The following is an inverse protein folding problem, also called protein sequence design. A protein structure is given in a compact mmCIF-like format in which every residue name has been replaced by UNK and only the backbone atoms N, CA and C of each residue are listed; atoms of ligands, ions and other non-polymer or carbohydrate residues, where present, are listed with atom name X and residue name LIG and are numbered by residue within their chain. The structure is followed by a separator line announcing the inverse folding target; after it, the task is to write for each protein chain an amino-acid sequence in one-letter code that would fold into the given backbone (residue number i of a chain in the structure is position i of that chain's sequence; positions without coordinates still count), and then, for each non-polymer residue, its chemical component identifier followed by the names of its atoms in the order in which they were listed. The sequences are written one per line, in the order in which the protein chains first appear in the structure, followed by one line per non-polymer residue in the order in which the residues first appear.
data_IF_130097802780
#
_entry.id   IF_130097802780
#
_cell.length_a   1.000
_cell.length_b   1.000
_cell.length_c   1.000
_cell.angle_alpha   90.00
_cell.angle_beta   90.00
_cell.angle_gamma   90.00
#
_symmetry.space_group_name_H-M   'P 1'
#
loop_
_entity.id
_entity.type
_entity.pdbx_description
1 polymer ?
#
# COMPACT_ATOMS: atom_id res chain seq x y z
N UNK A 1 4.77 7.90 3.11
CA UNK A 1 5.81 8.00 3.92
C UNK A 1 6.96 7.01 2.96
N UNK A 2 8.36 7.00 2.54
CA UNK A 2 9.01 6.15 1.80
C UNK A 2 9.98 6.06 2.40
N UNK A 3 10.37 4.79 2.96
CA UNK A 3 11.67 4.00 3.30
C UNK A 3 12.89 4.04 2.39
N UNK A 4 14.03 3.29 2.55
CA UNK A 4 15.40 3.24 1.86
C UNK A 4 15.19 2.34 0.67
N UNK A 5 14.35 0.84 0.94
CA UNK A 5 14.56 -0.64 0.41
C UNK A 5 12.97 -0.05 -0.95
N UNK A 6 13.22 -0.81 -1.78
CA UNK A 6 12.17 -0.84 -3.25
C UNK A 6 10.79 -1.24 -1.90
N UNK A 7 10.66 -2.25 -1.01
CA UNK A 7 9.56 -2.68 -0.32
C UNK A 7 8.87 -1.27 0.18
N UNK A 8 9.76 -0.44 0.97
CA UNK A 8 9.02 0.52 2.08
C UNK A 8 8.68 1.96 1.16
N UNK A 9 8.73 1.83 -0.33
CA UNK A 9 8.37 2.95 -1.10
C UNK A 9 6.53 3.15 -0.86
N UNK A 10 6.52 4.85 -0.78
CA UNK A 10 5.02 4.76 -0.38
C UNK A 10 3.78 5.58 -1.22
N UNK A 11 4.32 5.13 -2.36
CA UNK A 11 3.54 4.76 -3.23
C UNK A 11 3.45 4.14 -5.03
N UNK A 12 2.61 3.66 -5.40
CA UNK A 12 2.23 3.06 -6.41
C UNK A 12 3.26 4.15 -7.67
N UNK A 13 3.70 5.33 -7.58
CA UNK A 13 4.49 6.01 -8.82
C UNK A 13 5.84 5.36 -8.08
N UNK A 14 6.06 5.49 -7.01
CA UNK A 14 7.51 4.83 -6.61
C UNK A 14 7.81 3.16 -6.65
N UNK A 15 6.47 2.54 -6.58
CA UNK A 15 6.76 1.23 -6.39
C UNK A 15 6.58 0.42 -7.75
N UNK A 16 6.35 0.93 -8.50
CA UNK A 16 5.85 0.71 -9.68
C UNK A 16 7.20 1.70 -11.41
N UNK A 17 8.09 2.09 -10.56
CA UNK A 17 9.20 3.14 -10.87
C UNK A 17 8.10 3.79 -12.45
N UNK A 18 7.06 4.53 -11.97
CA UNK A 18 6.44 5.21 -12.95
C UNK A 18 5.64 4.36 -13.91
N UNK A 19 5.20 2.86 -13.24
CA UNK A 19 4.76 1.92 -14.46
C UNK A 19 5.37 1.06 -15.15
N UNK A 20 6.71 1.32 -15.58
CA UNK A 20 7.79 0.13 -16.32
C UNK A 20 7.92 -0.91 -15.48
N UNK A 21 7.71 -1.12 -13.86
CA UNK A 21 8.17 -2.23 -13.13
C UNK A 21 6.88 -2.28 -12.67
N UNK A 22 5.93 -3.00 -12.97
CA UNK A 22 4.42 -3.40 -12.64
C UNK A 22 4.55 -4.21 -11.34
N UNK A 23 3.69 -4.63 -10.36
CA UNK A 23 3.80 -4.92 -9.31
C UNK A 23 2.86 -6.45 -9.31
N UNK A 24 3.41 -7.80 -8.96
CA UNK A 24 2.00 -8.71 -8.62
C UNK A 24 1.81 -8.63 -7.36
N UNK A 25 0.03 -8.97 -7.10
CA UNK A 25 -0.42 -9.47 -6.05
C UNK A 25 -0.42 -10.51 -5.73
N UNK A 26 -0.97 -10.77 -4.44
CA UNK A 26 -0.79 -12.31 -4.04
C UNK A 26 -1.96 -13.56 -4.96
N UNK A 27 -3.26 -12.69 -5.39
CA UNK A 27 -4.21 -13.29 -6.48
C UNK A 27 -3.66 -13.52 -7.92
N UNK A 28 -2.19 -12.77 -7.93
CA UNK A 28 -1.83 -13.50 -9.63
C UNK A 28 -2.01 -11.75 -10.74
N UNK A 29 -2.57 -10.77 -9.67
CA UNK A 29 -3.06 -9.54 -10.57
C UNK A 29 -2.00 -8.61 -10.83
N UNK A 30 -1.70 -8.23 -11.65
CA UNK A 30 -0.42 -6.97 -12.14
C UNK A 30 -1.40 -5.22 -11.68
N UNK A 31 -0.55 -4.18 -10.58
CA UNK A 31 -0.83 -3.17 -10.73
C UNK A 31 0.08 -2.34 -11.03
N UNK A 32 0.21 -1.29 -12.25
CA UNK A 32 0.86 -0.17 -12.47
C UNK A 32 0.45 0.89 -10.91
N UNK A 33 -0.95 1.63 -11.02
CA UNK A 33 -1.58 2.28 -10.68
C UNK A 33 -2.81 1.51 -9.90
N UNK A 34 -3.78 2.26 -9.38
CA UNK A 34 -5.12 2.24 -8.68
C UNK A 34 -5.81 1.93 -10.21
N UNK A 35 -6.78 0.63 -9.76
CA UNK A 35 -7.71 0.56 -11.16
C UNK A 35 -9.41 0.69 -9.81
N UNK A 36 -10.01 1.15 -11.17
CA UNK A 36 -11.46 0.86 -10.24
C UNK A 36 -11.98 -0.40 -9.72
N UNK A 37 -12.26 0.11 -8.20
CA UNK A 37 -12.99 -1.49 -7.34
C UNK A 37 -11.42 -1.55 -6.68
N UNK A 38 -10.48 -1.12 -6.78
CA UNK A 38 -9.28 -1.38 -5.84
C UNK A 38 -9.52 -0.87 -4.71
N UNK A 39 -9.19 -1.54 -3.10
CA UNK A 39 -9.23 -1.48 -1.91
C UNK A 39 -8.28 -0.81 -1.41
N UNK A 40 -7.49 0.10 -0.58
CA UNK A 40 -6.46 0.25 -0.06
C UNK A 40 -6.95 0.54 1.50
N UNK A 41 -6.07 -0.52 2.25
CA UNK A 41 -5.52 -0.33 3.48
C UNK A 41 -4.28 -0.06 4.06
N UNK A 42 -4.46 1.13 4.65
CA UNK A 42 -3.07 1.82 5.32
C UNK A 42 -3.57 1.52 6.99
N UNK A 43 -2.14 0.98 7.24
CA UNK A 43 -1.81 0.18 9.14
C UNK A 43 -0.73 0.71 9.58
N UNK A 44 -0.75 1.30 10.68
CA UNK A 44 0.09 1.58 11.63
C UNK A 44 0.45 1.13 13.16
N UNK A 45 1.55 1.00 13.49
CA UNK A 45 1.33 0.69 14.98
C UNK A 45 2.73 0.95 15.57
N UNK A 46 2.66 1.47 16.97
CA UNK A 46 4.15 0.92 17.75
C UNK A 46 3.91 -0.35 18.16
N UNK A 47 5.36 -0.98 18.84
CA UNK A 47 5.22 -2.26 19.39
C UNK A 47 7.04 -2.17 20.13
N UNK A 48 6.84 -2.50 21.61
CA UNK A 48 8.35 -2.90 22.02
C UNK A 48 8.16 -3.92 23.14
N UNK A 49 8.78 -4.52 22.85
CA UNK A 49 8.79 -5.85 23.72
C UNK A 49 8.41 -5.75 25.05
N UNK A 50 7.87 -6.68 25.49
CA UNK A 50 7.18 -6.74 26.70
C UNK A 50 6.15 -5.66 26.78
N UNK A 51 5.66 -4.95 26.11
CA UNK A 51 4.17 -4.02 26.30
C UNK A 51 3.68 -4.21 25.34
N UNK A 52 2.42 -4.13 25.42
CA UNK A 52 0.70 -4.18 24.27
C UNK A 52 1.40 -3.30 23.36
N UNK A 53 1.22 -3.90 22.15
CA UNK A 53 1.24 -2.71 20.79
C UNK A 53 -0.16 -2.25 20.68
N UNK A 54 0.30 -0.99 20.45
CA UNK A 54 -0.35 0.46 19.92
C UNK A 54 -0.59 0.68 18.64
N UNK A 55 -2.26 0.26 18.16
CA UNK A 55 -2.40 0.85 16.50
C UNK A 55 -3.16 1.72 16.83
N UNK A 56 -3.10 2.47 14.93
CA UNK A 56 -4.19 3.40 15.06
C UNK A 56 -5.22 2.67 14.19
N UNK A 57 -5.48 1.66 14.03
CA UNK A 57 -6.94 1.40 13.33
C UNK A 57 -6.38 1.19 11.95
N UNK A 58 -7.78 0.79 11.37
CA UNK A 58 -7.19 1.62 9.47
C UNK A 58 -7.90 2.81 9.43
N UNK A 59 -7.47 3.06 8.25
CA UNK A 59 -7.15 4.11 6.82
C UNK A 59 -7.52 3.14 5.71
N UNK A 60 -8.60 3.49 5.03
CA UNK A 60 -9.39 2.61 3.99
C UNK A 60 -10.12 2.99 3.04
N UNK A 61 -10.14 3.61 1.62
CA UNK A 61 -10.98 3.73 0.59
C UNK A 61 -10.78 2.68 -0.29
N UNK A 62 -11.88 2.59 -1.46
CA UNK A 62 -12.29 2.25 -2.73
C UNK A 62 -12.10 2.84 -3.44
N UNK A 63 -11.44 2.64 -4.91
CA UNK A 63 -11.52 3.43 -6.17
C UNK A 63 -12.65 3.24 -7.14
N UNK A 64 -13.80 4.32 -6.55
CA UNK A 64 -14.72 4.28 -7.80
C UNK A 64 -14.92 4.90 -9.21
N UNK A 65 -15.56 4.35 -10.13
CA UNK A 65 -15.15 4.83 -11.22
C UNK A 65 -15.34 6.36 -11.33
N UNK A 66 -14.89 6.98 -12.67
CA UNK A 66 -14.98 7.98 -12.72
C UNK A 66 -16.28 8.30 -13.20
N UNK A 67 -17.25 9.64 -13.22
CA UNK A 67 -18.11 10.07 -13.91
C UNK A 67 -18.04 10.51 -15.43
#
# INVERSE_FOLDING_TARGET
VSGKEKHERGCLLELTWRGTEPIELPSGETRRFLEDGDEIIMKGYCEKEGFRRIGFGECAGIIIPAN
#
